data_IF_019762135241
#
_entry.id   IF_019762135241
#
_cell.length_a   1.000
_cell.length_b   1.000
_cell.length_c   1.000
_cell.angle_alpha   90.00
_cell.angle_beta   90.00
_cell.angle_gamma   90.00
#
_symmetry.space_group_name_H-M   'P 1'
#
loop_
_entity.id
_entity.type
_entity.pdbx_description
1 polymer ?
#
# COMPACT_ATOMS: atom_id res chain seq x y z
N UNK A 1 -5.19 23.97 8.09
CA UNK A 1 -4.83 23.47 9.76
C UNK A 1 -5.96 22.13 10.02
N UNK A 2 -5.20 21.53 10.86
CA UNK A 2 -6.13 20.03 11.10
C UNK A 2 -5.97 19.61 11.78
N UNK A 3 -7.85 19.88 12.18
CA UNK A 3 -8.56 20.03 13.81
C UNK A 3 -8.08 18.15 14.43
N UNK A 4 -7.24 18.27 16.03
CA UNK A 4 -6.81 17.24 16.26
C UNK A 4 -8.17 16.82 17.09
N UNK A 5 -9.00 15.54 16.21
CA UNK A 5 -9.99 15.05 16.86
C UNK A 5 -9.45 13.54 17.88
N UNK A 6 -10.08 14.44 18.61
CA UNK A 6 -9.68 13.30 20.28
C UNK A 6 -11.05 12.65 20.57
N UNK A 7 -11.15 11.21 20.03
CA UNK A 7 -11.89 10.18 20.96
C UNK A 7 -11.30 9.67 22.46
N UNK A 8 -12.09 9.99 23.66
CA UNK A 8 -12.25 9.54 24.78
C UNK A 8 -13.09 8.26 25.21
N UNK A 9 -12.59 7.47 25.46
CA UNK A 9 -13.64 6.36 25.64
C UNK A 9 -13.31 5.80 27.42
N UNK A 10 -14.62 5.27 28.02
CA UNK A 10 -14.59 4.59 29.14
C UNK A 10 -13.53 3.87 29.45
N UNK A 11 -12.64 3.72 30.30
CA UNK A 11 -12.11 2.23 30.99
C UNK A 11 -12.79 1.04 31.32
N UNK A 12 -12.32 0.52 30.68
CA UNK A 12 -13.19 -0.90 30.67
C UNK A 12 -12.58 -1.86 31.51
N UNK A 13 -11.42 -1.48 32.51
CA UNK A 13 -10.91 -2.85 33.58
C UNK A 13 -9.98 -3.59 32.84
N UNK A 14 -10.53 -3.76 31.28
CA UNK A 14 -9.26 -4.98 31.26
C UNK A 14 -8.26 -4.87 30.56
N UNK A 15 -7.54 -3.62 30.47
CA UNK A 15 -6.20 -2.80 30.22
C UNK A 15 -5.09 -3.42 31.35
N UNK A 16 -4.36 -4.40 31.20
CA UNK A 16 -3.39 -4.41 31.83
C UNK A 16 -2.25 -3.73 31.21
N UNK A 17 -2.55 -2.36 31.51
CA UNK A 17 -1.04 -1.54 30.90
C UNK A 17 0.07 -1.72 32.23
N UNK A 18 -0.34 -1.62 32.77
CA UNK A 18 0.85 -1.60 34.24
C UNK A 18 0.94 -2.78 34.94
N UNK A 19 2.19 -3.66 35.29
CA UNK A 19 2.34 -4.50 35.81
C UNK A 19 2.92 -4.11 36.95
N UNK A 20 2.79 -3.51 38.04
CA UNK A 20 3.74 -2.81 39.35
C UNK A 20 3.51 -4.07 40.25
N UNK A 21 4.69 -4.54 40.26
CA UNK A 21 4.92 -5.62 41.66
C UNK A 21 4.54 -4.28 42.67
N UNK A 22 3.75 -4.88 43.60
CA UNK A 22 3.11 -4.10 44.93
C UNK A 22 4.52 -3.62 46.01
N UNK A 23 5.57 -4.84 45.68
CA UNK A 23 6.79 -4.40 46.39
C UNK A 23 7.84 -3.32 45.97
N UNK A 24 8.48 -3.30 44.52
CA UNK A 24 9.23 -2.50 43.98
C UNK A 24 8.54 -1.47 43.95
N UNK A 25 6.98 -0.98 44.19
CA UNK A 25 6.49 0.33 44.41
C UNK A 25 6.20 0.67 45.89
N UNK A 26 6.08 0.19 47.00
CA UNK A 26 6.47 0.61 47.90
C UNK A 26 7.94 0.70 48.67
N UNK A 27 9.19 0.37 47.77
CA UNK A 27 10.49 0.46 48.05
C UNK A 27 11.01 1.74 47.21
N UNK A 28 10.34 1.86 46.10
CA UNK A 28 10.76 2.85 45.14
C UNK A 28 9.83 4.39 45.80
N UNK A 29 8.68 3.85 46.91
CA UNK A 29 8.28 5.48 47.19
C UNK A 29 8.60 5.64 48.45
N UNK A 30 9.45 4.45 49.32
CA UNK A 30 10.14 4.69 50.98
C UNK A 30 11.33 5.74 50.63
N UNK A 31 12.11 4.75 49.42
CA UNK A 31 13.66 5.86 49.44
C UNK A 31 13.37 7.32 49.27
N UNK A 32 12.20 7.81 47.95
CA UNK A 32 11.91 9.06 47.57
C UNK A 32 11.17 9.57 48.52
N UNK A 33 10.29 9.31 49.72
CA UNK A 33 9.80 9.76 50.79
C UNK A 33 10.77 10.11 51.82
N UNK A 34 12.12 9.21 51.79
CA UNK A 34 12.74 9.53 53.08
C UNK A 34 14.12 10.60 52.48
N UNK A 35 13.96 10.88 51.21
CA UNK A 35 14.81 12.01 50.16
C UNK A 35 13.76 13.28 50.43
N UNK A 36 13.01 13.55 50.18
CA UNK A 36 12.02 14.80 49.57
C UNK A 36 10.95 15.03 50.59
N UNK A 37 10.15 13.71 51.14
CA UNK A 37 9.18 13.88 52.20
C UNK A 37 7.70 14.06 51.16
N UNK A 38 7.84 14.64 50.12
CA UNK A 38 6.77 14.26 49.21
C UNK A 38 6.45 12.92 48.20
N UNK A 39 5.63 12.13 48.59
CA UNK A 39 4.61 10.59 47.53
C UNK A 39 4.41 11.51 46.49
N UNK A 40 3.51 12.84 46.22
CA UNK A 40 3.09 12.90 45.13
C UNK A 40 3.67 13.04 44.11
N UNK A 41 5.17 13.86 44.60
CA UNK A 41 6.25 14.42 43.34
C UNK A 41 6.78 12.75 42.98
N UNK A 42 7.01 11.98 43.56
CA UNK A 42 7.60 10.34 43.45
C UNK A 42 6.58 9.70 42.11
N UNK A 43 5.45 9.66 42.52
CA UNK A 43 4.46 8.88 42.01
C UNK A 43 4.21 9.65 40.60
N UNK A 44 4.22 11.11 40.52
CA UNK A 44 4.42 11.34 39.13
C UNK A 44 5.52 11.32 38.36
N UNK A 45 6.85 10.94 39.04
CA UNK A 45 7.92 10.92 38.40
C UNK A 45 8.05 9.44 37.82
N UNK A 46 7.60 8.61 38.74
CA UNK A 46 7.40 6.96 38.64
C UNK A 46 6.64 7.14 37.16
N UNK A 47 5.35 7.50 37.17
CA UNK A 47 4.21 7.63 36.02
C UNK A 47 4.93 7.95 34.50
N UNK A 48 5.93 8.87 35.02
CA UNK A 48 6.29 9.67 33.86
C UNK A 48 7.59 8.93 33.04
N UNK A 49 7.92 8.34 33.96
CA UNK A 49 10.10 7.73 32.99
C UNK A 49 9.93 6.28 33.54
N UNK A 50 8.40 5.93 34.12
CA UNK A 50 8.43 4.15 34.52
C UNK A 50 9.44 3.63 35.94
N UNK A 51 9.13 2.71 36.23
CA UNK A 51 9.87 2.61 37.65
C UNK A 51 11.43 1.26 36.73
N UNK A 52 12.23 2.01 37.36
CA UNK A 52 13.59 1.00 37.14
C UNK A 52 13.74 -0.20 38.17
N UNK A 53 13.56 -1.12 37.93
CA UNK A 53 13.91 -2.20 38.75
C UNK A 53 14.90 -3.00 38.43
N UNK A 54 15.37 -3.37 39.27
CA UNK A 54 17.39 -4.17 39.06
C UNK A 54 16.84 -5.37 38.73
N UNK A 55 16.49 -6.24 38.83
CA UNK A 55 15.50 -6.86 37.89
C UNK A 55 15.01 -6.89 36.20
N UNK A 56 15.84 -7.44 35.76
CA UNK A 56 15.45 -7.05 33.78
C UNK A 56 14.41 -6.44 33.08
N UNK A 57 12.98 -6.64 34.06
CA UNK A 57 12.20 -5.59 33.58
C UNK A 57 11.63 -4.49 34.44
N UNK A 58 12.13 -3.32 33.95
CA UNK A 58 11.56 -1.95 34.56
C UNK A 58 9.91 -1.85 33.69
N UNK A 59 9.11 -1.80 34.67
CA UNK A 59 7.31 -1.36 33.85
C UNK A 59 7.75 0.02 33.15
N UNK A 60 7.19 -0.10 31.97
CA UNK A 60 6.69 1.29 30.94
C UNK A 60 6.43 2.43 31.61
N UNK A 61 6.95 3.47 31.21
CA UNK A 61 6.36 4.51 31.91
C UNK A 61 5.54 5.13 30.62
N UNK A 62 4.52 6.26 31.19
CA UNK A 62 4.12 6.85 30.07
C UNK A 62 4.71 7.63 28.76
N UNK A 63 6.24 7.77 28.79
CA UNK A 63 6.90 7.98 27.20
C UNK A 63 6.51 6.83 26.65
N UNK A 64 7.62 5.86 27.34
CA UNK A 64 7.46 4.65 26.56
C UNK A 64 6.19 3.67 25.77
N UNK A 65 5.13 4.08 26.20
CA UNK A 65 3.98 3.97 26.41
C UNK A 65 3.69 4.96 24.72
N UNK A 66 3.81 5.99 24.72
CA UNK A 66 3.85 7.47 23.97
C UNK A 66 4.13 6.80 22.62
N UNK A 67 5.63 6.75 23.08
CA UNK A 67 6.43 5.85 21.78
C UNK A 67 5.85 4.80 21.46
N UNK A 68 5.66 4.04 22.08
CA UNK A 68 5.05 2.70 21.56
C UNK A 68 3.75 2.83 20.70
N UNK A 69 2.56 3.55 20.91
CA UNK A 69 1.49 4.53 20.48
C UNK A 69 1.64 5.27 19.26
N UNK A 70 2.80 6.24 19.45
CA UNK A 70 3.51 6.71 18.14
C UNK A 70 4.39 5.40 16.99
N UNK A 71 5.20 4.67 17.59
CA UNK A 71 5.54 3.46 16.51
C UNK A 71 4.57 2.77 15.72
N UNK A 72 3.13 2.31 16.89
CA UNK A 72 2.53 2.13 16.16
C UNK A 72 1.79 2.32 15.01
N UNK A 73 1.31 3.45 15.69
CA UNK A 73 0.08 4.90 14.33
C UNK A 73 1.44 4.90 13.34
N UNK A 74 2.21 5.14 13.55
CA UNK A 74 3.31 4.85 12.50
C UNK A 74 3.46 3.84 11.51
N UNK A 75 3.72 2.79 12.03
CA UNK A 75 3.35 1.71 11.39
C UNK A 75 1.60 1.57 10.55
N UNK A 76 0.56 1.66 11.40
CA UNK A 76 -1.01 1.44 10.77
C UNK A 76 -0.24 2.37 9.88
N UNK A 77 -0.02 3.89 9.82
CA UNK A 77 -0.16 4.55 8.95
C UNK A 77 0.84 4.70 7.48
N UNK A 78 1.89 3.59 7.51
CA UNK A 78 2.55 2.81 6.66
C UNK A 78 2.03 2.03 6.15
N UNK A 79 1.14 0.82 6.54
CA UNK A 79 0.31 -0.16 5.98
C UNK A 79 -0.74 0.51 4.99
N UNK A 80 -1.62 1.69 5.20
CA UNK A 80 -2.13 2.52 4.80
C UNK A 80 -1.56 3.39 3.31
N UNK A 81 -0.21 2.70 3.11
CA UNK A 81 0.40 3.18 1.80
C UNK A 81 -0.12 2.95 0.36
N UNK A 82 -1.46 2.85 0.33
CA UNK A 82 -2.16 2.42 -0.94
C UNK A 82 -2.35 3.80 -1.87
N UNK A 83 -2.40 4.99 -1.08
CA UNK A 83 -2.23 6.53 -1.89
C UNK A 83 -1.06 6.66 -2.78
N UNK A 84 -0.14 6.17 -2.05
CA UNK A 84 1.45 6.72 -2.35
C UNK A 84 1.49 5.63 -3.66
N UNK A 85 0.95 4.44 -3.71
CA UNK A 85 1.14 3.57 -4.85
C UNK A 85 0.55 4.25 -6.29
N UNK A 86 -0.99 4.50 -5.67
CA UNK A 86 -1.72 5.02 -6.53
C UNK A 86 -0.84 6.23 -7.18
N UNK A 87 -0.33 6.76 -6.54
CA UNK A 87 0.07 8.60 -6.88
C UNK A 87 1.16 8.23 -8.09
N UNK A 88 2.00 7.05 -7.91
CA UNK A 88 3.30 6.40 -8.27
C UNK A 88 2.65 5.88 -10.03
N UNK A 89 1.18 5.30 -9.61
CA UNK A 89 0.66 4.50 -10.65
C UNK A 89 -0.11 5.97 -11.59
N UNK A 90 -0.61 6.47 -11.01
CA UNK A 90 -1.32 7.89 -11.76
C UNK A 90 0.06 8.37 -12.37
N UNK A 91 1.22 8.94 -11.81
CA UNK A 91 2.10 9.76 -12.69
C UNK A 91 3.27 8.79 -13.98
N UNK A 92 3.22 7.61 -13.50
CA UNK A 92 3.42 6.42 -14.65
C UNK A 92 2.38 6.28 -15.80
N UNK A 93 1.25 6.07 -15.58
CA UNK A 93 0.14 6.54 -16.58
C UNK A 93 0.17 7.54 -17.14
N UNK A 94 0.42 8.79 -16.37
CA UNK A 94 0.35 10.20 -16.90
C UNK A 94 1.39 10.38 -17.95
N UNK A 95 2.69 9.81 -17.59
CA UNK A 95 3.81 10.01 -18.72
C UNK A 95 4.15 9.05 -19.59
N UNK A 96 3.45 7.65 -19.85
CA UNK A 96 2.85 7.23 -20.87
C UNK A 96 2.06 7.71 -21.73
N UNK A 97 1.21 8.38 -21.15
CA UNK A 97 0.14 9.32 -21.77
C UNK A 97 0.37 10.38 -22.53
N UNK A 98 1.65 11.16 -22.14
CA UNK A 98 2.10 11.90 -22.42
C UNK A 98 3.04 11.86 -23.06
N UNK A 99 3.90 10.66 -23.52
CA UNK A 99 4.78 10.17 -24.42
C UNK A 99 3.75 9.65 -25.77
N UNK A 100 2.84 8.99 -25.42
CA UNK A 100 1.87 8.72 -26.69
C UNK A 100 1.45 10.08 -27.49
N UNK A 101 1.15 11.03 -26.72
CA UNK A 101 0.26 12.16 -27.14
C UNK A 101 1.37 13.09 -27.96
N UNK A 102 2.78 13.28 -27.67
CA UNK A 102 4.07 13.62 -28.01
C UNK A 102 4.47 13.38 -29.70
N UNK A 103 4.18 11.58 -29.75
CA UNK A 103 4.35 11.27 -30.89
C UNK A 103 2.91 11.31 -32.02
N UNK A 104 1.61 11.36 -31.40
CA UNK A 104 0.46 11.40 -32.33
C UNK A 104 1.06 13.23 -32.59
N UNK A 105 1.49 14.00 -31.85
CA UNK A 105 1.49 15.43 -32.75
C UNK A 105 2.61 15.79 -33.52
N UNK A 106 3.55 14.78 -33.66
CA UNK A 106 4.51 15.11 -34.26
C UNK A 106 4.58 14.36 -35.23
N UNK A 107 4.07 13.16 -35.55
CA UNK A 107 3.26 12.61 -36.79
C UNK A 107 2.11 13.40 -37.45
N UNK A 108 1.41 14.18 -36.53
CA UNK A 108 0.43 15.13 -37.70
C UNK A 108 1.29 15.98 -38.06
N UNK A 109 2.12 16.47 -37.47
CA UNK A 109 2.95 17.51 -37.99
C UNK A 109 3.90 17.21 -38.96
N UNK A 110 4.29 16.23 -39.18
CA UNK A 110 4.93 15.74 -40.37
C UNK A 110 3.90 15.19 -41.29
N UNK A 111 2.88 15.12 -41.02
CA UNK A 111 1.69 14.36 -42.43
C UNK A 111 1.46 16.07 -43.37
N UNK A 112 1.38 17.53 -42.04
CA UNK A 112 1.85 18.54 -42.99
C UNK A 112 2.58 18.70 -44.09
N UNK A 113 4.10 18.21 -43.49
CA UNK A 113 5.49 18.30 -44.24
C UNK A 113 5.81 18.12 -45.27
N UNK A 114 5.44 16.41 -44.90
CA UNK A 114 5.74 15.50 -46.35
C UNK A 114 5.25 15.53 -47.64
N UNK A 115 5.63 15.84 -48.53
CA UNK A 115 5.01 15.91 -50.17
C UNK A 115 5.64 14.39 -50.30
N UNK A 116 4.73 13.41 -49.40
CA UNK A 116 5.16 12.21 -50.15
C UNK A 116 5.29 11.51 -51.99
N UNK A 117 6.43 11.52 -52.25
CA UNK A 117 6.64 11.28 -53.50
C UNK A 117 6.08 10.02 -53.49
N UNK A 118 4.46 9.56 -53.85
CA UNK A 118 4.23 8.32 -54.18
C UNK A 118 4.24 8.12 -55.41
N UNK A 119 5.22 7.45 -56.18
CA UNK A 119 5.62 7.13 -57.41
C UNK A 119 4.62 6.30 -58.38
N UNK A 120 3.19 5.60 -57.36
CA UNK A 120 2.54 4.90 -57.98
C UNK A 120 1.17 4.94 -57.39
N UNK A 121 1.13 6.31 -56.83
CA UNK A 121 -0.70 6.73 -56.41
C UNK A 121 -1.05 8.13 -57.51
N UNK A 122 -2.18 7.89 -57.57
CA UNK A 122 -2.69 9.07 -58.22
C UNK A 122 -3.08 10.03 -56.72
N UNK A 123 -3.18 11.32 -57.33
CA UNK A 123 -3.06 12.44 -56.42
C UNK A 123 -4.63 12.23 -55.26
N UNK A 124 -5.75 11.82 -56.12
CA UNK A 124 -6.38 11.49 -55.06
C UNK A 124 -6.67 10.53 -53.91
N UNK A 125 -6.09 9.36 -54.50
CA UNK A 125 -5.74 8.00 -53.45
C UNK A 125 -4.67 8.37 -52.80
N UNK A 126 -3.91 9.74 -52.66
CA UNK A 126 -2.70 9.82 -51.48
C UNK A 126 -3.26 11.06 -50.61
N UNK A 127 -4.53 11.61 -51.36
CA UNK A 127 -5.37 12.32 -50.46
C UNK A 127 -6.10 11.71 -49.20
N UNK A 128 -6.73 10.82 -50.21
CA UNK A 128 -7.63 10.16 -49.19
C UNK A 128 -6.93 9.09 -48.08
N UNK A 129 -5.48 8.78 -48.85
CA UNK A 129 -4.52 7.98 -47.53
C UNK A 129 -4.42 8.85 -46.37
N UNK A 130 -3.72 10.27 -46.57
CA UNK A 130 -3.76 11.63 -45.78
C UNK A 130 -4.98 11.74 -44.41
N UNK A 131 -6.23 12.11 -45.25
CA UNK A 131 -7.56 11.77 -44.85
C UNK A 131 -7.65 10.67 -43.79
N UNK A 132 -7.52 9.28 -44.10
CA UNK A 132 -7.49 8.69 -43.41
C UNK A 132 -6.42 8.04 -41.97
N UNK A 133 -5.59 8.93 -42.46
CA UNK A 133 -4.20 8.96 -41.17
C UNK A 133 -4.77 10.02 -40.43
N UNK A 134 -4.98 11.38 -40.78
CA UNK A 134 -5.36 12.20 -39.52
C UNK A 134 -6.40 11.76 -39.15
N UNK A 135 -7.58 11.55 -39.69
CA UNK A 135 -8.87 10.90 -38.96
C UNK A 135 -8.23 9.95 -37.67
N UNK A 136 -7.90 9.26 -37.84
CA UNK A 136 -6.96 8.08 -36.81
C UNK A 136 -5.80 8.77 -36.05
N UNK A 137 -5.58 9.45 -36.29
CA UNK A 137 -4.71 10.80 -35.17
C UNK A 137 -5.73 11.75 -34.42
N UNK A 138 -6.50 12.07 -35.22
CA UNK A 138 -8.11 12.41 -34.42
C UNK A 138 -8.47 11.84 -33.12
N UNK A 139 -8.72 10.48 -33.69
CA UNK A 139 -9.33 9.49 -32.81
C UNK A 139 -9.03 9.12 -31.77
N UNK A 140 -7.38 8.76 -31.71
CA UNK A 140 -6.47 8.62 -31.00
C UNK A 140 -6.60 9.81 -29.80
N UNK A 141 -5.99 11.05 -30.21
CA UNK A 141 -6.29 11.76 -29.14
C UNK A 141 -7.39 11.89 -28.12
N UNK A 142 -8.79 12.39 -29.37
CA UNK A 142 -10.04 12.11 -28.34
C UNK A 142 -9.72 10.69 -27.52
N UNK A 143 -9.70 10.22 -27.98
CA UNK A 143 -9.40 8.61 -26.84
C UNK A 143 -8.88 8.86 -25.61
N UNK A 144 -7.54 9.35 -25.92
CA UNK A 144 -6.54 10.06 -24.76
C UNK A 144 -7.72 11.14 -24.04
N UNK A 145 -8.00 11.76 -24.69
CA UNK A 145 -8.59 13.20 -23.78
C UNK A 145 -9.90 12.88 -22.92
N UNK A 146 -10.62 11.50 -23.75
CA UNK A 146 -11.59 11.08 -22.42
C UNK A 146 -11.27 9.87 -21.45
N UNK A 147 -10.00 9.68 -21.31
CA UNK A 147 -10.06 8.92 -20.21
C UNK A 147 -10.17 9.00 -18.84
N UNK A 148 -10.54 8.66 -17.67
CA UNK A 148 -11.19 8.63 -16.46
C UNK A 148 -10.57 8.78 -16.02
N UNK A 149 -10.53 9.45 -15.09
CA UNK A 149 -9.95 10.19 -13.45
C UNK A 149 -8.83 8.73 -12.88
N UNK A 150 -9.56 8.10 -12.48
CA UNK A 150 -9.62 7.04 -12.05
C UNK A 150 -8.30 6.19 -12.94
N UNK A 151 -7.34 5.63 -12.00
CA UNK A 151 -6.01 5.05 -12.34
C UNK A 151 -6.54 3.88 -13.08
N UNK A 152 -7.70 2.85 -12.68
CA UNK A 152 -7.85 1.52 -12.63
C UNK A 152 -8.72 1.57 -13.77
N UNK A 153 -9.53 2.73 -14.39
CA UNK A 153 -10.51 2.79 -15.44
C UNK A 153 -8.99 3.25 -16.77
N UNK A 154 -8.18 3.85 -16.45
CA UNK A 154 -7.20 4.36 -17.48
C UNK A 154 -6.68 3.17 -17.68
N UNK A 155 -5.74 1.91 -16.77
CA UNK A 155 -5.42 0.93 -16.90
C UNK A 155 -6.39 0.37 -18.03
N UNK A 156 -8.19 -0.31 -17.78
CA UNK A 156 -8.76 -0.63 -18.55
C UNK A 156 -8.95 -0.38 -19.82
N UNK A 157 -9.03 1.06 -20.27
CA UNK A 157 -8.88 1.23 -21.38
C UNK A 157 -7.71 1.08 -22.09
N UNK A 158 -6.56 1.48 -21.70
CA UNK A 158 -5.51 1.41 -22.11
C UNK A 158 -4.94 0.16 -22.71
N UNK A 159 -5.76 -1.13 -22.10
CA UNK A 159 -5.68 -2.29 -22.36
C UNK A 159 -6.10 -2.70 -23.74
N UNK A 160 -6.82 -2.20 -24.34
CA UNK A 160 -7.36 -1.87 -25.71
C UNK A 160 -7.16 -1.09 -26.32
N UNK A 161 -6.08 0.08 -26.30
CA UNK A 161 -5.82 0.67 -26.95
C UNK A 161 -4.44 0.50 -27.65
N UNK A 162 -4.63 0.95 -29.42
CA UNK A 162 -3.47 0.79 -30.44
C UNK A 162 -2.30 1.92 -29.85
N UNK A 163 -1.42 1.76 -29.20
CA UNK A 163 -0.48 2.42 -29.35
C UNK A 163 0.64 2.56 -30.63
N UNK A 164 0.75 4.23 -30.99
CA UNK A 164 1.14 4.46 -32.27
C UNK A 164 3.00 4.47 -31.77
N UNK A 165 2.79 4.78 -30.76
CA UNK A 165 4.49 4.89 -29.87
C UNK A 165 4.62 3.76 -29.37
N UNK A 166 6.45 3.10 -29.58
CA UNK A 166 6.83 1.71 -28.82
C UNK A 166 7.02 1.70 -27.64
N UNK A 167 7.73 3.27 -27.47
CA UNK A 167 8.27 3.26 -26.34
C UNK A 167 6.93 3.25 -25.19
N UNK A 168 6.37 4.46 -25.24
CA UNK A 168 4.84 4.19 -24.69
C UNK A 168 4.06 2.93 -24.40
N UNK A 169 4.07 1.88 -25.45
CA UNK A 169 3.90 0.72 -25.53
C UNK A 169 4.28 -0.13 -24.75
N UNK A 170 6.28 0.23 -24.37
CA UNK A 170 6.85 -0.95 -23.78
C UNK A 170 6.45 -0.36 -22.12
N UNK A 171 6.71 0.74 -22.01
CA UNK A 171 6.81 0.93 -20.92
C UNK A 171 4.77 0.85 -19.75
N UNK A 172 3.85 1.00 -20.36
CA UNK A 172 2.56 0.33 -20.06
C UNK A 172 2.69 -1.12 -19.64
N UNK A 173 3.46 -2.26 -20.40
CA UNK A 173 3.26 -3.90 -20.67
C UNK A 173 4.46 -3.60 -19.37
N UNK A 174 5.38 -3.39 -18.85
CA UNK A 174 6.27 -3.24 -17.84
C UNK A 174 5.51 -2.98 -17.09
N UNK A 175 4.74 -1.50 -16.54
CA UNK A 175 3.72 -0.92 -15.53
C UNK A 175 2.67 -2.26 -15.23
N UNK A 176 2.49 -3.16 -16.34
CA UNK A 176 0.98 -4.33 -16.24
C UNK A 176 1.93 -5.55 -15.48
N UNK A 177 2.91 -5.68 -15.78
CA UNK A 177 4.03 -6.64 -15.32
C UNK A 177 4.09 -6.44 -13.89
N UNK A 178 4.64 -5.59 -13.28
CA UNK A 178 5.04 -5.04 -11.96
C UNK A 178 3.62 -5.32 -10.79
N UNK A 179 2.73 -4.68 -11.77
CA UNK A 179 1.23 -4.73 -11.05
C UNK A 179 0.88 -5.88 -11.18
N UNK A 180 1.34 -7.20 -11.76
CA UNK A 180 0.85 -8.39 -11.80
C UNK A 180 1.44 -9.29 -10.81
N UNK A 181 2.91 -8.66 -11.06
CA UNK A 181 3.65 -8.98 -9.81
C UNK A 181 3.53 -8.86 -8.66
N UNK A 182 3.04 -7.10 -8.20
CA UNK A 182 2.61 -7.19 -6.98
C UNK A 182 1.49 -7.26 -6.11
N UNK A 183 0.65 -7.73 -7.24
CA UNK A 183 -0.38 -8.60 -6.68
C UNK A 183 -0.70 -9.86 -7.08
N UNK A 184 0.39 -10.65 -6.90
CA UNK A 184 0.46 -12.23 -6.40
C UNK A 184 1.50 -12.07 -5.62
N UNK A 185 2.33 -11.26 -5.29
CA UNK A 185 3.20 -11.13 -3.80
C UNK A 185 2.40 -10.51 -2.60
N UNK A 186 1.86 -10.18 -2.87
CA UNK A 186 1.01 -9.80 -2.10
C UNK A 186 -0.32 -10.54 -1.76
N UNK A 187 -0.98 -11.33 -2.63
CA UNK A 187 -1.72 -12.82 -2.29
C UNK A 187 -1.09 -13.74 -1.26
N UNK A 188 0.23 -13.92 -2.04
CA UNK A 188 1.33 -14.98 -1.46
C UNK A 188 1.64 -14.63 -0.17
N UNK A 189 1.57 -13.21 0.30
CA UNK A 189 1.63 -12.59 1.81
C UNK A 189 0.98 -13.02 2.13
N UNK A 190 -0.11 -12.53 2.02
CA UNK A 190 -1.54 -12.95 3.01
C UNK A 190 -1.73 -14.41 3.29
N UNK A 191 -1.92 -15.12 2.20
CA UNK A 191 -1.50 -16.81 2.55
C UNK A 191 -0.63 -17.39 3.44
N UNK A 192 0.70 -16.93 3.29
CA UNK A 192 1.39 -17.11 4.01
C UNK A 192 0.69 -16.90 5.72
N UNK A 193 0.49 -15.91 6.13
CA UNK A 193 0.69 -14.99 6.85
C UNK A 193 -0.79 -15.97 7.67
N UNK A 194 -2.15 -16.29 6.75
CA UNK A 194 -3.03 -17.04 7.47
C UNK A 194 -2.39 -18.48 7.19
N UNK A 195 -1.61 -18.94 6.86
CA UNK A 195 -0.91 -20.29 6.92
C UNK A 195 -0.05 -20.45 8.30
N UNK A 196 0.47 -19.25 8.98
CA UNK A 196 0.95 -18.77 9.94
C UNK A 196 0.13 -18.90 11.12
N UNK A 197 -1.10 -18.21 10.85
CA UNK A 197 -1.82 -18.33 12.24
C UNK A 197 -2.55 -19.73 11.96
N UNK A 198 -1.99 -20.70 11.33
CA UNK A 198 -2.25 -22.52 11.48
C UNK A 198 -1.14 -22.83 12.13
N UNK A 199 -1.37 -22.80 13.44
CA UNK A 199 -0.48 -23.59 13.92
C UNK A 199 0.23 -24.98 13.63
N UNK A 200 1.38 -25.27 13.39
CA UNK A 200 1.83 -26.42 13.16
C UNK A 200 1.18 -27.85 13.67
N UNK A 201 0.96 -27.41 14.89
CA UNK A 201 0.47 -28.36 15.88
C UNK A 201 -1.53 -28.40 15.13
N UNK A 202 -2.31 -27.52 15.06
CA UNK A 202 -3.50 -27.69 14.38
C UNK A 202 -3.62 -28.64 12.55
N UNK A 203 -2.18 -28.28 11.79
CA UNK A 203 -1.89 -28.96 10.91
C UNK A 203 -1.85 -30.65 11.43
N UNK A 204 -1.26 -30.83 11.84
CA UNK A 204 -1.19 -32.00 12.72
C UNK A 204 -2.51 -32.87 13.44
N UNK A 205 -3.20 -31.86 13.96
CA UNK A 205 -4.88 -32.66 14.63
C UNK A 205 -5.17 -32.98 13.39
N UNK A 206 -5.23 -31.83 12.55
CA UNK A 206 -6.13 -32.19 11.17
C UNK A 206 -5.58 -33.49 10.34
N UNK A 207 -4.36 -33.70 10.34
CA UNK A 207 -3.61 -34.87 9.86
C UNK A 207 -4.38 -36.29 10.52
N UNK A 208 -4.60 -35.93 11.73
CA UNK A 208 -4.54 -37.33 12.76
C UNK A 208 -6.39 -37.50 12.54
N UNK A 209 -7.03 -36.41 12.20
CA UNK A 209 -8.54 -36.41 12.40
C UNK A 209 -8.93 -37.40 11.02
N UNK A 210 -8.46 -37.00 9.54
CA UNK A 210 -8.47 -37.50 8.50
C UNK A 210 -7.91 -38.77 8.68
N UNK A 211 -7.24 -39.08 9.31
CA UNK A 211 -6.42 -40.34 9.18
C UNK A 211 -7.65 -41.75 10.05
N UNK A 212 -8.19 -40.75 10.96
CA UNK A 212 -9.72 -41.19 11.75
C UNK A 212 -10.67 -41.67 11.32
N UNK A 213 -10.71 -40.98 10.05
CA UNK A 213 -11.99 -40.32 9.34
C UNK A 213 -11.52 -41.46 8.00
N UNK A 214 -10.16 -42.19 7.66
CA UNK A 214 -9.98 -43.11 6.62
C UNK A 214 -10.29 -44.19 7.48
N UNK A 215 -9.95 -44.49 8.57
CA UNK A 215 -10.06 -45.91 9.47
C UNK A 215 -11.38 -46.13 10.10
N UNK A 216 -12.30 -45.32 9.99
CA UNK A 216 -13.59 -45.41 10.53
C UNK A 216 -14.54 -46.34 9.28
N UNK A 217 -14.33 -45.47 7.62
CA UNK A 217 -14.75 -45.66 6.61
C UNK A 217 -14.26 -46.97 6.29
N UNK A 218 -13.42 -47.68 5.98
CA UNK A 218 -12.39 -49.06 5.69
C UNK A 218 -12.91 -49.75 6.96
N UNK A 219 -13.58 -49.84 8.20
CA UNK A 219 -14.24 -50.80 9.01
C UNK A 219 -15.43 -51.00 8.87
N UNK A 220 -16.11 -50.43 8.01
CA UNK A 220 -17.40 -50.80 7.74
C UNK A 220 -17.66 -51.54 6.16
#
# INVERSE_FOLDING_TARGET
MLYRNYRYAKWDGTQRIFEFDASTLMDSLSEDFLKRGDISSALRDMLRNGVKSSEQDGSSGLRDLMEQVKNRRRQELQKHNLDSIIDDLSQKLDRIIDTERGTIHDRSNDSDRDDFNFDNFTPDEISALKDMQDSRLKQNLNFLDNLPVSPSGRIQMLMDYDFLDQQARQEFQDLLAQLKSQMANNISSELKDQMQEVSPEQIQQMKDMVRALIEMLRDK
#
